data_IF_089490064391
#
_entry.id   IF_089490064391
#
_cell.length_a   1.000
_cell.length_b   1.000
_cell.length_c   1.000
_cell.angle_alpha   90.00
_cell.angle_beta   90.00
_cell.angle_gamma   90.00
#
_symmetry.space_group_name_H-M   'P 1'
#
loop_
_entity.id
_entity.type
_entity.pdbx_description
1 polymer ?
#
# COMPACT_ATOMS: atom_id res chain seq x y z
N UNK A 1 -31.86 20.87 -22.17
CA UNK A 1 -30.80 21.25 -21.25
C UNK A 1 -29.24 20.37 -20.94
N UNK A 2 -28.28 20.31 -21.41
CA UNK A 2 -26.90 19.69 -21.29
C UNK A 2 -26.76 19.62 -19.97
N UNK A 3 -26.50 18.50 -19.18
CA UNK A 3 -26.03 17.83 -18.42
C UNK A 3 -24.60 18.52 -17.94
N UNK A 4 -24.39 19.31 -17.64
CA UNK A 4 -22.92 20.22 -17.44
C UNK A 4 -22.09 19.44 -16.17
N UNK A 5 -21.61 18.09 -16.85
CA UNK A 5 -20.75 17.31 -15.95
C UNK A 5 -19.25 18.01 -15.39
N UNK A 6 -19.05 18.33 -14.25
CA UNK A 6 -17.43 18.44 -13.82
C UNK A 6 -16.73 17.51 -14.11
N UNK A 7 -15.82 18.08 -14.97
CA UNK A 7 -14.69 17.03 -15.46
C UNK A 7 -13.53 17.69 -13.73
N UNK A 8 -12.40 16.59 -13.87
CA UNK A 8 -11.46 16.48 -13.21
C UNK A 8 -10.19 18.17 -13.68
N UNK A 9 -10.47 17.54 -14.54
CA UNK A 9 -9.45 19.12 -15.68
C UNK A 9 -10.40 20.61 -14.95
N UNK A 10 -11.34 20.71 -14.57
CA UNK A 10 -12.28 21.82 -14.61
C UNK A 10 -11.85 22.24 -13.00
N UNK A 11 -11.52 21.07 -11.97
CA UNK A 11 -11.13 21.66 -10.46
C UNK A 11 -9.67 22.47 -10.61
N UNK A 12 -9.88 22.89 -10.12
CA UNK A 12 -8.60 23.78 -8.94
C UNK A 12 -7.53 22.52 -8.97
N UNK A 13 -6.02 22.62 -9.50
CA UNK A 13 -4.76 21.96 -9.42
C UNK A 13 -4.84 21.34 -8.04
N UNK A 14 -5.21 22.08 -7.03
CA UNK A 14 -4.66 21.52 -5.54
C UNK A 14 -6.01 20.58 -4.88
N UNK A 15 -6.63 20.53 -5.48
CA UNK A 15 -7.95 19.66 -5.53
C UNK A 15 -7.90 18.33 -6.49
N UNK A 16 -6.95 18.74 -7.63
CA UNK A 16 -6.78 17.24 -8.88
C UNK A 16 -6.23 16.40 -8.00
N UNK A 17 -6.78 15.18 -8.05
CA UNK A 17 -6.00 14.51 -7.23
C UNK A 17 -4.49 13.77 -7.27
N UNK A 18 -3.76 13.77 -8.88
CA UNK A 18 -2.45 13.35 -9.30
C UNK A 18 -1.93 14.68 -8.80
N UNK A 19 -1.84 16.35 -8.95
CA UNK A 19 -1.31 16.89 -8.89
C UNK A 19 -1.25 17.49 -7.40
N UNK A 20 -2.64 16.83 -6.20
CA UNK A 20 -2.36 17.15 -5.41
C UNK A 20 -0.95 16.23 -4.28
N UNK A 21 -1.23 14.65 -4.98
CA UNK A 21 -0.48 13.70 -4.39
C UNK A 21 1.39 14.45 -5.04
N UNK A 22 1.49 15.39 -6.02
CA UNK A 22 2.90 15.54 -6.54
C UNK A 22 3.04 16.92 -5.52
N UNK A 23 2.33 17.68 -5.05
CA UNK A 23 1.84 18.84 -4.17
C UNK A 23 2.09 18.85 -2.97
N UNK A 24 1.20 17.62 -2.42
CA UNK A 24 1.13 17.65 -0.78
C UNK A 24 1.72 16.56 -0.37
N UNK A 25 2.03 15.57 -1.40
CA UNK A 25 2.15 14.31 -0.54
C UNK A 25 0.61 13.01 -0.65
N UNK A 26 1.30 11.98 -0.77
CA UNK A 26 0.13 10.95 -0.36
C UNK A 26 -1.06 10.60 0.66
N UNK A 27 -0.65 11.21 1.94
CA UNK A 27 -0.83 11.23 3.17
C UNK A 27 -2.27 12.24 3.12
N UNK A 28 -2.01 13.56 2.28
CA UNK A 28 -2.65 14.43 1.99
C UNK A 28 -4.82 14.24 1.19
N UNK A 29 -4.37 12.49 0.73
CA UNK A 29 -5.38 12.24 -0.05
C UNK A 29 -6.78 11.84 0.68
N UNK A 30 -7.89 11.37 0.25
CA UNK A 30 -8.49 10.82 0.20
C UNK A 30 -8.80 9.16 -0.02
N UNK A 31 -9.37 8.35 0.77
CA UNK A 31 -9.60 7.01 -0.22
C UNK A 31 -9.91 7.10 -1.54
N UNK A 32 -11.25 7.79 -1.58
CA UNK A 32 -11.73 8.45 -2.98
C UNK A 32 -10.55 9.28 -4.35
N UNK A 33 -9.73 9.79 -4.02
CA UNK A 33 -9.03 10.78 -4.41
C UNK A 33 -8.00 9.48 -4.80
N UNK A 34 -7.22 8.68 -3.94
CA UNK A 34 -6.19 7.37 -3.99
C UNK A 34 -7.17 6.66 -5.02
N UNK A 35 -8.22 5.93 -5.00
CA UNK A 35 -8.96 5.38 -5.71
C UNK A 35 -9.02 6.00 -7.07
N UNK A 36 -9.21 7.12 -7.62
CA UNK A 36 -9.56 8.02 -8.18
C UNK A 36 -8.63 8.18 -9.51
N UNK A 37 -7.23 7.83 -8.60
CA UNK A 37 -5.75 8.12 -9.50
C UNK A 37 -5.58 6.46 -10.31
N UNK A 38 -5.77 6.30 -9.63
CA UNK A 38 -5.70 4.02 -10.46
C UNK A 38 -6.67 4.24 -10.70
N UNK A 39 -8.05 4.73 -10.95
CA UNK A 39 -9.01 4.66 -12.15
C UNK A 39 -8.31 5.09 -13.45
N UNK A 40 -7.66 6.11 -13.27
CA UNK A 40 -7.24 7.04 -14.01
C UNK A 40 -8.31 8.43 -15.08
N UNK A 41 -9.04 6.94 -15.52
CA UNK A 41 -10.28 7.93 -16.60
C UNK A 41 -11.67 7.74 -15.95
N UNK A 42 -12.62 8.43 -16.22
CA UNK A 42 -13.83 8.55 -15.70
C UNK A 42 -14.55 7.27 -16.94
N UNK A 43 -15.79 7.70 -16.77
CA UNK A 43 -16.35 6.97 -18.41
C UNK A 43 -17.32 8.33 -18.60
N UNK A 44 -18.33 8.08 -20.03
CA UNK A 44 -19.66 8.88 -19.92
C UNK A 44 -20.34 9.35 -18.64
N UNK A 45 -20.33 11.12 -18.65
CA UNK A 45 -21.18 11.49 -17.64
C UNK A 45 -20.50 10.98 -15.90
N UNK A 46 -19.64 10.45 -15.38
CA UNK A 46 -19.05 10.12 -14.32
C UNK A 46 -17.23 10.46 -14.51
N UNK A 47 -16.80 10.95 -13.41
CA UNK A 47 -15.53 11.45 -13.49
C UNK A 47 -14.71 10.19 -12.97
N UNK A 48 -13.42 10.28 -12.42
CA UNK A 48 -13.01 8.90 -12.03
C UNK A 48 -13.20 9.02 -10.64
N UNK A 49 -13.04 10.67 -10.35
CA UNK A 49 -13.34 10.79 -8.48
C UNK A 49 -15.39 10.36 -8.35
N UNK A 50 -16.19 10.85 -9.00
CA UNK A 50 -17.55 9.99 -8.49
C UNK A 50 -17.30 8.69 -8.65
N UNK A 51 -16.79 7.98 -9.65
CA UNK A 51 -16.45 6.69 -9.85
C UNK A 51 -16.20 5.65 -8.60
N UNK A 52 -14.76 6.96 -7.86
CA UNK A 52 -14.24 5.85 -7.38
C UNK A 52 -15.17 6.47 -5.48
N UNK A 53 -15.53 7.76 -5.70
CA UNK A 53 -17.32 7.60 -4.65
C UNK A 53 -18.28 6.48 -4.38
N UNK A 54 -18.71 6.26 -5.91
CA UNK A 54 -19.91 5.67 -6.20
C UNK A 54 -19.18 4.35 -5.18
N UNK A 55 -18.36 3.67 -5.84
CA UNK A 55 -17.75 2.09 -5.51
C UNK A 55 -17.43 1.86 -4.15
N UNK A 56 -16.72 3.08 -3.30
CA UNK A 56 -16.80 3.56 -1.86
C UNK A 56 -17.79 3.11 -1.37
N UNK A 57 -19.15 4.23 -1.15
CA UNK A 57 -20.27 4.34 -0.73
C UNK A 57 -20.76 2.96 -1.01
N UNK A 58 -20.64 2.21 -1.93
CA UNK A 58 -21.49 0.67 -2.05
C UNK A 58 -20.93 -0.32 -0.57
N UNK A 59 -19.70 0.17 -0.52
CA UNK A 59 -18.91 -0.89 1.14
C UNK A 59 -18.64 0.32 1.92
N UNK A 60 -19.42 0.59 2.37
CA UNK A 60 -19.59 1.87 4.01
C UNK A 60 -18.31 2.49 4.10
N UNK A 61 -17.70 2.95 2.71
CA UNK A 61 -16.99 3.91 2.74
C UNK A 61 -15.65 3.84 3.18
N UNK A 62 -14.97 2.50 3.23
CA UNK A 62 -13.79 1.96 3.77
C UNK A 62 -12.86 1.04 2.29
N UNK A 63 -11.75 1.24 2.29
CA UNK A 63 -11.14 0.05 1.50
C UNK A 63 -11.14 -0.87 2.01
N UNK A 64 -11.54 -2.04 2.61
CA UNK A 64 -10.78 -3.20 3.34
C UNK A 64 -11.82 -4.00 2.08
N UNK A 65 -12.56 -3.43 1.75
CA UNK A 65 -13.40 -4.98 0.78
C UNK A 65 -12.53 -5.38 -0.44
N UNK A 66 -11.60 -4.40 -1.13
CA UNK A 66 -11.16 -4.26 -2.49
C UNK A 66 -9.95 -5.72 -2.11
N UNK A 67 -9.38 -6.04 -0.95
CA UNK A 67 -8.45 -7.19 -0.44
C UNK A 67 -9.69 -8.18 -0.71
N UNK A 68 -11.05 -8.36 -0.31
CA UNK A 68 -11.57 -10.09 -0.40
C UNK A 68 -12.27 -10.06 -2.06
N UNK A 69 -12.79 -8.65 -2.48
CA UNK A 69 -12.97 -8.23 -4.08
C UNK A 69 -12.88 -9.68 -4.47
N UNK A 70 -13.23 -10.25 -5.23
CA UNK A 70 -13.17 -10.90 -6.69
C UNK A 70 -13.21 -9.65 -7.99
N UNK A 71 -12.78 -10.35 -9.35
CA UNK A 71 -11.99 -9.39 -10.32
C UNK A 71 -13.87 -9.34 -10.83
N UNK A 72 -14.95 -10.23 -10.52
CA UNK A 72 -16.06 -10.04 -11.25
C UNK A 72 -17.05 -9.38 -10.34
N UNK A 73 -16.69 -9.38 -9.20
CA UNK A 73 -17.76 -8.26 -8.51
C UNK A 73 -17.18 -6.96 -8.23
N UNK A 74 -16.10 -6.22 -8.93
CA UNK A 74 -15.16 -5.00 -9.27
C UNK A 74 -16.07 -4.93 -10.56
N UNK A 75 -15.92 -6.11 -11.35
CA UNK A 75 -16.57 -5.47 -12.68
C UNK A 75 -18.05 -5.34 -12.78
N UNK A 76 -18.31 -5.62 -11.79
CA UNK A 76 -20.29 -5.15 -11.80
C UNK A 76 -20.68 -4.02 -11.30
N UNK A 77 -19.63 -3.00 -10.75
CA UNK A 77 -19.70 -1.92 -10.84
C UNK A 77 -19.61 -0.81 -11.93
N UNK A 78 -20.61 -0.18 -12.77
CA UNK A 78 -20.73 0.53 -13.62
C UNK A 78 -19.59 1.51 -13.95
N UNK A 79 -18.75 1.12 -14.63
CA UNK A 79 -17.71 2.20 -15.25
C UNK A 79 -16.88 1.51 -14.52
N UNK A 80 -16.18 0.32 -13.83
CA UNK A 80 -15.39 -0.24 -13.94
C UNK A 80 -14.94 -1.43 -14.13
N UNK A 81 -14.87 -1.34 -15.49
CA UNK A 81 -14.10 -2.88 -16.30
C UNK A 81 -12.87 -3.49 -16.31
N UNK A 82 -12.51 -4.56 -16.47
CA UNK A 82 -11.47 -5.65 -16.53
C UNK A 82 -10.66 -5.14 -16.29
N UNK A 83 -9.59 -3.98 -16.81
CA UNK A 83 -8.58 -3.01 -17.03
C UNK A 83 -8.48 -2.34 -15.84
N UNK A 84 -9.70 -1.32 -15.02
CA UNK A 84 -9.85 -1.18 -13.83
C UNK A 84 -9.66 -1.74 -12.91
N UNK A 85 -10.49 -3.18 -12.91
CA UNK A 85 -10.57 -4.20 -11.71
C UNK A 85 -8.80 -4.78 -11.44
N UNK A 86 -8.26 -4.80 -12.51
CA UNK A 86 -6.77 -5.04 -12.59
C UNK A 86 -5.87 -4.45 -12.13
N UNK A 87 -6.08 -3.14 -12.29
CA UNK A 87 -5.15 -2.09 -11.69
C UNK A 87 -5.27 -1.84 -10.46
N UNK A 88 -6.54 -1.85 -9.74
CA UNK A 88 -7.33 -2.18 -8.31
C UNK A 88 -6.66 -3.52 -7.80
N UNK A 89 -6.74 -4.63 -7.90
CA UNK A 89 -5.97 -5.50 -7.55
C UNK A 89 -4.58 -5.97 -7.33
N UNK A 90 -4.15 -5.03 -8.70
CA UNK A 90 -2.46 -5.10 -8.93
C UNK A 90 -2.05 -3.90 -7.23
N UNK A 91 -2.62 -2.85 -7.53
CA UNK A 91 -2.48 -1.91 -6.24
C UNK A 91 -2.95 -2.44 -4.98
N UNK A 92 -3.58 -3.44 -4.90
CA UNK A 92 -4.05 -4.07 -3.55
C UNK A 92 -2.66 -5.25 -3.33
N UNK A 93 -2.65 -5.82 -4.47
CA UNK A 93 -1.72 -6.88 -3.92
C UNK A 93 -0.30 -6.26 -3.88
N UNK A 94 0.43 -5.13 -4.15
CA UNK A 94 1.33 -4.53 -4.31
C UNK A 94 1.35 -4.00 -2.41
N UNK A 95 0.66 -3.43 -2.32
CA UNK A 95 0.09 -3.27 -0.24
C UNK A 95 0.05 -4.27 0.57
N UNK A 96 -0.16 -5.22 0.18
CA UNK A 96 -0.30 -6.50 0.65
C UNK A 96 0.93 -7.22 0.86
N UNK A 97 2.03 -7.10 -0.10
CA UNK A 97 3.30 -7.32 -0.43
C UNK A 97 4.09 -6.60 0.56
N UNK A 98 4.25 -5.26 0.46
CA UNK A 98 4.72 -4.27 1.14
C UNK A 98 4.24 -4.61 2.44
N UNK A 99 3.51 -4.42 2.98
CA UNK A 99 2.92 -4.71 4.51
C UNK A 99 3.69 -6.39 4.95
N UNK A 100 3.67 -6.87 4.06
CA UNK A 100 4.24 -8.34 4.67
C UNK A 100 5.85 -8.23 4.44
N UNK A 101 6.42 -7.41 3.22
CA UNK A 101 7.53 -7.06 3.31
C UNK A 101 8.20 -5.95 4.68
N UNK A 102 7.61 -6.38 5.53
CA UNK A 102 8.18 -5.59 6.96
C UNK A 102 9.15 -6.65 7.53
N UNK A 103 10.30 -6.91 6.49
CA UNK A 103 10.97 -7.92 7.02
C UNK A 103 11.00 -9.22 7.94
N UNK A 104 10.96 -9.91 7.05
CA UNK A 104 10.52 -11.72 7.56
C UNK A 104 11.41 -11.24 8.61
N UNK A 105 10.93 -11.66 10.36
CA UNK A 105 11.37 -10.76 11.49
C UNK A 105 12.07 -12.07 11.37
N UNK A 106 13.50 -11.79 11.96
CA UNK A 106 14.68 -12.85 11.82
C UNK A 106 13.74 -13.36 13.18
N UNK A 107 13.47 -14.47 13.90
CA UNK A 107 13.50 -15.23 15.04
C UNK A 107 14.23 -16.29 15.43
N UNK A 108 14.31 -15.62 17.06
CA UNK A 108 15.55 -16.24 17.52
C UNK A 108 14.65 -17.21 18.15
N UNK A 109 14.78 -18.85 17.97
CA UNK A 109 14.29 -19.72 19.14
C UNK A 109 15.21 -20.29 19.46
N UNK A 110 16.51 -20.40 19.21
CA UNK A 110 17.47 -20.90 19.30
C UNK A 110 18.97 -20.36 19.37
N UNK A 111 20.27 -20.62 20.35
CA UNK A 111 21.32 -20.23 19.37
C UNK A 111 22.45 -20.63 18.63
N UNK A 112 21.77 -21.76 17.68
CA UNK A 112 21.89 -21.86 16.62
C UNK A 112 21.41 -20.81 15.64
N UNK A 113 20.16 -20.02 15.91
CA UNK A 113 19.62 -19.01 15.37
C UNK A 113 20.90 -17.76 15.30
N UNK A 114 21.19 -17.64 16.18
CA UNK A 114 22.05 -16.55 16.55
C UNK A 114 23.30 -16.71 15.78
N UNK A 115 23.79 -17.77 15.99
CA UNK A 115 25.02 -18.31 15.38
C UNK A 115 24.90 -18.31 13.65
N UNK A 116 23.44 -18.69 13.18
CA UNK A 116 23.29 -18.77 11.51
C UNK A 116 23.62 -17.33 10.93
N UNK A 117 22.78 -16.59 12.07
CA UNK A 117 22.50 -14.94 12.16
C UNK A 117 23.54 -14.18 12.06
N UNK A 118 24.90 -14.48 12.59
CA UNK A 118 26.21 -13.50 13.04
C UNK A 118 27.43 -14.20 12.39
N UNK A 119 27.65 -15.84 12.59
CA UNK A 119 28.37 -16.35 11.78
C UNK A 119 28.93 -15.51 10.17
N UNK A 120 28.43 -15.42 9.22
CA UNK A 120 29.16 -14.52 8.28
C UNK A 120 29.46 -13.45 8.07
N UNK A 121 29.33 -12.58 9.38
CA UNK A 121 30.09 -11.62 9.24
C UNK A 121 30.53 -11.81 10.55
N UNK A 122 30.55 -12.57 11.73
CA UNK A 122 32.19 -11.79 12.61
C UNK A 122 32.98 -13.58 12.61
N UNK A 123 32.88 -14.28 11.38
CA UNK A 123 33.87 -15.72 11.42
C UNK A 123 35.10 -14.86 10.93
N UNK A 124 35.53 -13.77 10.59
CA UNK A 124 36.31 -12.85 10.24
C UNK A 124 37.27 -12.03 10.96
N UNK A 125 36.61 -11.58 11.90
CA UNK A 125 36.71 -10.90 12.91
C UNK A 125 38.11 -10.97 13.30
N UNK A 126 39.45 -10.45 13.46
CA UNK A 126 40.71 -10.82 13.96
C UNK A 126 40.67 -10.43 15.39
N UNK A 127 39.60 -10.11 16.02
CA UNK A 127 39.27 -9.90 17.88
C UNK A 127 38.23 -10.52 18.08
N UNK A 128 37.96 -10.40 19.25
CA UNK A 128 36.68 -10.82 20.11
C UNK A 128 35.99 -9.47 19.87
N UNK A 129 34.67 -9.90 19.38
CA UNK A 129 33.41 -8.87 19.39
C UNK A 129 32.47 -8.76 20.17
N UNK A 130 32.06 -8.06 20.55
CA UNK A 130 30.96 -7.97 22.19
C UNK A 130 29.28 -7.20 21.08
N UNK A 131 28.52 -8.35 20.69
CA UNK A 131 27.11 -7.45 20.25
C UNK A 131 25.87 -8.70 21.04
N UNK A 132 25.33 -6.89 21.49
CA UNK A 132 23.93 -7.34 21.64
C UNK A 132 22.83 -7.30 20.52
N UNK A 133 21.69 -7.86 20.45
CA UNK A 133 20.83 -8.79 20.24
C UNK A 133 19.39 -8.35 20.94
N UNK A 134 18.78 -7.14 19.85
CA UNK A 134 17.56 -6.66 20.82
C UNK A 134 16.19 -7.45 20.54
N UNK A 135 15.89 -8.34 21.71
CA UNK A 135 14.56 -8.99 20.79
C UNK A 135 13.15 -8.76 21.35
N UNK A 136 11.91 -8.92 20.61
CA UNK A 136 10.57 -8.48 20.63
C UNK A 136 10.07 -10.10 21.79
N UNK A 137 8.97 -9.76 22.81
CA UNK A 137 8.40 -10.89 23.25
C UNK A 137 8.50 -11.99 22.65
N UNK A 138 8.30 -12.37 20.94
CA UNK A 138 7.86 -13.29 20.39
C UNK A 138 9.64 -13.65 20.04
N UNK A 139 10.56 -13.42 20.20
CA UNK A 139 12.18 -13.40 19.87
C UNK A 139 12.55 -12.35 18.31
N UNK A 140 11.69 -11.96 17.98
CA UNK A 140 12.05 -11.09 16.66
C UNK A 140 12.93 -10.22 17.09
N UNK A 141 13.88 -10.41 15.63
CA UNK A 141 14.95 -8.65 16.00
C UNK A 141 14.45 -7.59 16.18
N UNK A 142 14.81 -7.43 17.02
CA UNK A 142 14.37 -5.53 16.63
C UNK A 142 15.59 -4.68 16.19
N UNK A 143 16.70 -4.73 16.67
CA UNK A 143 17.94 -4.40 16.36
C UNK A 143 19.56 -4.74 16.88
N UNK A 144 20.47 -4.66 16.57
CA UNK A 144 21.99 -5.81 16.90
C UNK A 144 22.59 -4.66 16.76
N UNK A 145 23.27 -4.56 18.30
CA UNK A 145 24.49 -3.35 18.59
C UNK A 145 25.86 -3.79 18.58
N UNK A 146 26.67 -3.34 17.88
CA UNK A 146 27.75 -3.60 18.11
C UNK A 146 28.68 -2.72 19.51
N UNK A 147 29.18 -3.55 20.60
CA UNK A 147 29.33 -2.90 21.88
C UNK A 147 31.15 -2.52 22.00
N UNK A 148 31.50 -4.01 21.21
CA UNK A 148 33.24 -3.42 21.26
C UNK A 148 33.76 -4.84 20.51
#
# INVERSE_FOLDING_TARGET
>A
MGDYHVTIKMLPESMRPREKLLKSGETTLSDAELLAILIKEGVSGLSALELAHQLLASHEGNLRFLRDATIEELTCHPGIGPAKAAIIKAAVEIGRRISIDVKQKIIIRSPDDVKHLLMEDMRFLDREHFRVLHLDRKGGIIFIEDVS
#
